data_IF_670040640741
#
_entry.id   IF_670040640741
#
_cell.length_a   1.000
_cell.length_b   1.000
_cell.length_c   1.000
_cell.angle_alpha   90.00
_cell.angle_beta   90.00
_cell.angle_gamma   90.00
#
_symmetry.space_group_name_H-M   'P 1'
#
loop_
_entity.id
_entity.type
_entity.pdbx_description
1 polymer ?
#
# COMPACT_ATOMS: atom_id res chain seq x y z
N UNK A 1 22.33 -46.06 -4.10
CA UNK A 1 22.46 -44.40 -3.99
C UNK A 1 21.66 -43.43 -4.95
N UNK A 2 20.40 -43.60 -5.05
CA UNK A 2 20.30 -41.64 -4.05
C UNK A 2 18.68 -42.05 -3.86
N UNK A 3 18.26 -41.73 -2.23
CA UNK A 3 16.95 -41.44 -1.73
C UNK A 3 16.98 -39.53 -1.20
N UNK A 4 16.13 -39.40 -1.48
CA UNK A 4 15.67 -37.84 -0.63
C UNK A 4 15.38 -36.34 -1.17
N UNK A 5 14.51 -35.86 -1.31
CA UNK A 5 14.41 -34.53 -1.09
C UNK A 5 15.16 -33.18 -1.80
N UNK A 6 14.49 -32.65 -2.37
CA UNK A 6 13.45 -31.58 -2.16
C UNK A 6 12.71 -30.54 -3.16
N UNK A 7 11.45 -31.17 -2.69
CA UNK A 7 10.59 -30.31 -3.78
C UNK A 7 10.22 -28.87 -3.05
N UNK A 8 11.01 -27.89 -3.56
CA UNK A 8 10.95 -26.13 -3.17
C UNK A 8 10.23 -25.74 -3.64
N UNK A 9 8.71 -26.11 -3.32
CA UNK A 9 7.52 -25.04 -3.64
C UNK A 9 7.50 -23.78 -3.13
N UNK A 10 8.02 -23.36 -4.25
CA UNK A 10 7.49 -21.21 -3.44
C UNK A 10 6.19 -21.14 -3.80
N UNK A 11 5.37 -20.94 -2.99
CA UNK A 11 4.00 -20.70 -2.77
C UNK A 11 3.96 -19.43 -3.29
N UNK A 12 3.07 -19.12 -3.57
CA UNK A 12 2.04 -17.75 -3.79
C UNK A 12 2.99 -17.29 -4.76
N UNK A 13 2.42 -17.49 -6.14
CA UNK A 13 2.25 -16.59 -7.36
C UNK A 13 0.66 -16.44 -7.46
N UNK A 14 -0.16 -16.19 -6.08
CA UNK A 14 -1.19 -15.38 -6.17
C UNK A 14 -1.61 -14.07 -6.05
N UNK A 15 -1.27 -13.36 -7.39
CA UNK A 15 -1.17 -11.99 -7.28
C UNK A 15 -2.27 -12.06 -8.56
N UNK A 16 -2.71 -12.75 -8.64
CA UNK A 16 -3.73 -12.19 -10.19
C UNK A 16 -4.81 -11.25 -9.76
N UNK A 17 -4.94 -10.30 -8.82
CA UNK A 17 -6.16 -9.49 -8.80
C UNK A 17 -6.01 -8.67 -10.10
N UNK A 18 -6.81 -8.77 -11.18
CA UNK A 18 -6.95 -8.78 -12.29
C UNK A 18 -7.60 -7.18 -12.25
N UNK A 19 -6.75 -6.17 -11.91
CA UNK A 19 -7.00 -4.74 -12.22
C UNK A 19 -6.28 -4.25 -13.56
N UNK A 20 -7.04 -4.87 -14.64
CA UNK A 20 -6.39 -3.54 -15.96
C UNK A 20 -6.41 -2.52 -15.90
N UNK A 21 -5.48 -2.12 -14.34
CA UNK A 21 -5.83 -0.68 -15.03
C UNK A 21 -3.68 -0.44 -14.39
N UNK A 22 -3.00 -0.32 -15.52
CA UNK A 22 -1.50 0.03 -15.97
C UNK A 22 -0.95 0.73 -14.58
N UNK A 23 -2.11 1.72 -13.99
CA UNK A 23 -0.97 2.13 -12.80
C UNK A 23 -1.35 2.00 -11.51
N UNK A 24 -1.79 0.54 -11.49
CA UNK A 24 -1.64 -0.19 -10.08
C UNK A 24 -0.25 -1.17 -10.14
N UNK A 25 0.58 -1.20 -11.33
CA UNK A 25 1.67 -1.70 -11.56
C UNK A 25 3.04 -1.03 -10.43
N UNK A 26 2.18 0.50 -10.82
CA UNK A 26 3.54 1.29 -9.60
C UNK A 26 3.03 1.92 -8.74
N UNK A 27 2.95 1.87 -7.66
CA UNK A 27 2.17 2.42 -6.57
C UNK A 27 3.75 3.46 -5.74
N UNK A 28 4.40 3.44 -6.55
CA UNK A 28 5.93 4.15 -5.91
C UNK A 28 6.24 3.04 -4.85
N UNK A 29 7.06 3.92 -4.00
CA UNK A 29 8.31 3.39 -2.85
C UNK A 29 6.96 2.47 -1.93
N UNK A 30 7.87 1.35 -1.13
CA UNK A 30 7.04 1.07 -0.17
C UNK A 30 7.37 0.65 1.11
N UNK A 31 7.31 -0.29 1.88
CA UNK A 31 8.06 -0.39 3.32
C UNK A 31 9.38 0.21 3.95
N UNK A 32 10.08 -0.91 2.68
CA UNK A 32 11.73 -0.49 2.89
C UNK A 32 11.84 0.80 2.85
N UNK A 33 10.98 1.98 2.55
CA UNK A 33 11.97 3.32 1.75
C UNK A 33 10.58 3.84 3.10
N UNK A 34 10.09 3.19 3.41
CA UNK A 34 9.40 3.93 5.14
C UNK A 34 7.73 4.22 4.83
N UNK A 35 7.15 4.05 3.40
CA UNK A 35 5.92 4.31 3.04
C UNK A 35 4.66 3.32 3.52
N UNK A 36 3.62 3.68 3.74
CA UNK A 36 2.58 2.34 3.94
C UNK A 36 1.27 3.06 3.24
N UNK A 37 0.25 2.31 3.19
CA UNK A 37 -0.84 2.41 2.32
C UNK A 37 -2.28 2.31 3.08
N UNK A 38 -3.00 3.40 3.14
CA UNK A 38 -4.25 2.86 3.70
C UNK A 38 -5.30 3.62 2.85
N UNK A 39 -6.84 3.18 2.90
CA UNK A 39 -7.93 3.97 2.61
C UNK A 39 -8.48 5.11 3.65
N UNK A 40 -8.55 6.50 3.34
CA UNK A 40 -8.59 7.23 4.15
C UNK A 40 -9.96 6.92 5.24
N UNK A 41 -10.10 7.44 6.77
CA UNK A 41 -10.97 7.17 7.29
C UNK A 41 -11.50 8.33 7.66
N UNK A 42 -12.99 8.69 8.53
CA UNK A 42 -13.27 9.94 9.53
C UNK A 42 -12.02 10.49 10.06
N UNK A 43 -11.54 10.00 10.91
CA UNK A 43 -10.13 9.88 12.10
C UNK A 43 -8.82 10.70 11.12
N UNK A 44 -8.56 10.46 9.64
CA UNK A 44 -7.61 10.89 8.98
C UNK A 44 -7.61 12.27 8.59
N UNK A 45 -8.81 12.39 8.19
CA UNK A 45 -9.02 13.86 7.75
C UNK A 45 -8.78 14.95 8.06
N UNK A 46 -8.65 15.10 9.59
CA UNK A 46 -8.19 16.44 10.38
C UNK A 46 -6.79 15.86 10.11
N UNK A 47 -6.06 15.06 10.53
CA UNK A 47 -4.41 14.86 10.47
C UNK A 47 -3.69 15.37 8.80
N UNK A 48 -3.93 14.83 7.87
CA UNK A 48 -4.11 15.07 6.56
C UNK A 48 -4.80 16.38 6.20
N UNK A 49 -5.27 16.95 6.74
CA UNK A 49 -5.53 18.79 6.73
C UNK A 49 -4.08 19.47 7.34
N UNK A 50 -3.97 18.76 8.34
CA UNK A 50 -2.55 19.62 9.41
C UNK A 50 -1.53 19.76 8.21
N UNK A 51 -1.43 18.78 7.32
CA UNK A 51 0.00 18.85 6.19
C UNK A 51 -0.34 19.13 5.06
N UNK A 52 -2.05 19.59 4.26
CA UNK A 52 -2.79 20.17 3.51
C UNK A 52 -2.64 19.55 2.08
N UNK A 53 -2.86 18.14 2.73
CA UNK A 53 -3.15 17.30 2.05
C UNK A 53 -4.92 17.08 2.17
N UNK A 54 -5.73 17.14 1.12
CA UNK A 54 -7.23 17.48 0.86
C UNK A 54 -8.09 15.83 0.30
N UNK A 55 -7.56 14.73 1.21
CA UNK A 55 -8.09 13.89 0.19
C UNK A 55 -9.73 13.59 1.26
N UNK A 56 -10.54 12.78 0.38
CA UNK A 56 -11.77 12.18 0.65
C UNK A 56 -11.93 10.63 1.59
N UNK A 57 -12.77 10.29 2.27
CA UNK A 57 -12.75 9.01 3.04
C UNK A 57 -13.08 8.06 1.52
N UNK A 58 -12.18 7.02 1.27
CA UNK A 58 -12.25 6.25 1.03
C UNK A 58 -11.58 6.17 -0.13
N UNK A 59 -10.83 7.33 -0.37
CA UNK A 59 -9.28 7.24 -1.06
C UNK A 59 -8.47 6.51 -0.65
N UNK A 60 -7.21 6.05 -1.37
CA UNK A 60 -6.06 5.08 -0.63
C UNK A 60 -5.01 6.53 -0.82
N UNK A 61 -4.80 6.72 -0.04
CA UNK A 61 -2.82 7.42 0.81
C UNK A 61 -1.67 6.44 0.64
N UNK A 62 -0.63 7.25 -0.24
CA UNK A 62 0.33 6.48 0.37
C UNK A 62 0.98 7.59 1.29
N UNK A 63 1.92 7.49 2.69
CA UNK A 63 1.98 8.07 3.83
C UNK A 63 3.03 7.35 4.34
N UNK A 64 4.02 8.59 4.73
CA UNK A 64 4.77 8.48 6.08
C UNK A 64 4.42 9.03 7.21
N UNK A 65 4.62 8.33 8.59
CA UNK A 65 4.32 8.89 10.02
C UNK A 65 5.80 9.22 10.30
N UNK A 66 5.45 10.32 11.21
CA UNK A 66 6.62 11.05 12.71
C UNK A 66 5.77 10.30 13.94
N UNK A 67 5.59 9.46 14.43
CA UNK A 67 4.94 9.13 15.85
C UNK A 67 3.72 8.43 15.37
N UNK A 68 2.35 9.75 15.69
CA UNK A 68 0.84 9.41 15.01
C UNK A 68 0.69 10.16 14.43
N UNK A 69 1.46 10.67 13.91
CA UNK A 69 0.75 11.98 12.78
C UNK A 69 2.00 11.87 11.59
N UNK A 70 0.91 12.27 10.42
CA UNK A 70 1.50 12.26 9.22
C UNK A 70 2.46 13.34 9.00
N UNK A 71 3.31 12.43 8.33
CA UNK A 71 4.30 14.03 7.96
C UNK A 71 4.43 14.22 6.47
N UNK A 72 3.85 12.86 5.81
CA UNK A 72 3.93 12.69 4.70
C UNK A 72 2.45 11.86 4.19
N UNK A 73 1.72 12.60 2.79
CA UNK A 73 0.48 11.84 2.16
C UNK A 73 0.60 12.22 1.18
N UNK A 74 0.25 11.27 0.29
CA UNK A 74 -0.39 11.41 -1.15
C UNK A 74 -1.36 10.54 -1.77
N UNK A 75 -2.14 11.05 -2.46
CA UNK A 75 -3.23 10.51 -3.06
C UNK A 75 -3.05 9.54 -4.84
N UNK A 76 -3.49 8.12 -3.79
CA UNK A 76 -2.81 7.07 -5.12
C UNK A 76 -3.80 6.27 -5.63
N UNK A 77 -4.00 5.30 -6.07
CA UNK A 77 -4.62 4.66 -7.45
C UNK A 77 -5.53 3.65 -5.97
N UNK A 78 -6.88 3.22 -6.02
CA UNK A 78 -7.54 3.09 -4.92
C UNK A 78 -7.13 1.18 -4.77
N UNK A 79 -5.95 1.05 -5.59
CA UNK A 79 -5.49 -0.54 -6.20
C UNK A 79 -4.59 -0.72 -5.20
N UNK A 80 -3.66 0.55 -5.19
CA UNK A 80 -2.37 0.09 -4.62
C UNK A 80 -2.85 -0.01 -2.79
N UNK A 81 -3.78 0.36 -2.22
CA UNK A 81 -4.79 -0.07 -0.89
C UNK A 81 -4.91 -1.47 -1.06
N UNK A 82 -5.38 -1.82 -2.32
CA UNK A 82 -5.49 -3.49 -1.86
C UNK A 82 -4.30 -4.29 -2.18
N UNK A 83 -3.09 -3.83 -3.36
CA UNK A 83 -1.83 -4.63 -3.04
C UNK A 83 -1.74 -4.45 -1.66
N UNK A 84 -1.79 -3.54 -0.59
CA UNK A 84 -0.85 -3.31 0.31
C UNK A 84 -1.41 -3.45 1.86
N UNK A 85 -2.73 -4.26 1.78
CA UNK A 85 -4.07 -4.09 2.54
C UNK A 85 -3.39 -4.68 3.65
#
# INVERSE_FOLDING_TARGET
MKTLKKFFLFYFLNCASQVDNSDCIDCGDGLLDGFLYKEVILTDIPKLNNIAISAEIGECIRFKMNGDNFNFAEIVESCCCNLFK
#
